data_IF_959849219539
#
_entry.id   IF_959849219539
#
_cell.length_a   1.000
_cell.length_b   1.000
_cell.length_c   1.000
_cell.angle_alpha   90.00
_cell.angle_beta   90.00
_cell.angle_gamma   90.00
#
_symmetry.space_group_name_H-M   'P 1'
#
loop_
_entity.id
_entity.type
_entity.pdbx_description
1 polymer ?
#
# COMPACT_ATOMS: atom_id res chain seq x y z
N UNK A 1 -24.36 -0.86 12.79
CA UNK A 1 -23.55 -1.34 14.22
C UNK A 1 -22.90 -0.32 14.57
N UNK A 2 -23.28 0.85 15.25
CA UNK A 2 -21.64 2.03 15.91
C UNK A 2 -21.09 1.06 16.71
N UNK A 3 -20.01 0.50 16.87
CA UNK A 3 -19.57 0.09 18.13
C UNK A 3 -18.96 0.83 18.98
N UNK A 4 -19.08 0.51 20.13
CA UNK A 4 -18.81 1.69 21.59
C UNK A 4 -17.59 2.69 21.27
N UNK A 5 -17.92 4.02 21.06
CA UNK A 5 -17.16 4.84 21.60
C UNK A 5 -16.17 4.62 22.95
N UNK A 6 -15.67 3.65 22.66
CA UNK A 6 -14.82 4.35 24.10
C UNK A 6 -14.01 5.40 24.38
N UNK A 7 -14.10 6.10 25.44
CA UNK A 7 -13.84 7.49 26.22
C UNK A 7 -12.14 7.38 25.19
N UNK A 8 -11.64 7.67 24.08
CA UNK A 8 -10.47 7.08 23.39
C UNK A 8 -9.43 8.36 24.18
N UNK A 9 -8.11 8.13 24.90
CA UNK A 9 -7.45 9.60 25.24
C UNK A 9 -6.15 9.54 24.50
N UNK A 10 -5.61 10.19 24.62
CA UNK A 10 -4.41 11.23 23.25
C UNK A 10 -3.23 10.11 24.39
N UNK A 11 -2.41 9.27 23.44
CA UNK A 11 -1.21 8.56 23.55
C UNK A 11 -0.16 8.90 23.23
N UNK A 12 1.30 8.79 23.77
CA UNK A 12 2.39 9.13 23.20
C UNK A 12 3.01 7.86 22.78
N UNK A 13 3.58 7.96 21.44
CA UNK A 13 4.32 7.06 21.31
C UNK A 13 5.90 7.26 21.34
N UNK A 14 6.79 6.41 21.15
CA UNK A 14 8.53 6.57 21.46
C UNK A 14 9.17 7.38 20.74
N UNK A 15 8.38 7.54 19.20
CA UNK A 15 8.91 8.00 17.80
C UNK A 15 8.43 9.60 17.77
N UNK A 16 7.78 9.93 18.82
CA UNK A 16 7.45 11.48 19.06
C UNK A 16 5.50 11.49 18.75
N UNK A 17 5.29 10.39 18.29
CA UNK A 17 3.54 10.35 17.58
C UNK A 17 3.16 10.93 18.87
N UNK A 18 1.34 11.23 18.85
CA UNK A 18 0.99 11.91 19.79
C UNK A 18 -0.41 11.17 18.65
N UNK A 19 -1.49 10.19 19.27
CA UNK A 19 -2.29 9.74 18.90
C UNK A 19 -3.39 9.72 19.53
N UNK A 20 -4.71 9.64 18.43
CA UNK A 20 -6.00 9.63 19.39
C UNK A 20 -6.47 8.34 19.56
N UNK A 21 -6.53 7.22 20.30
CA UNK A 21 -7.05 6.63 20.84
C UNK A 21 -5.98 5.19 20.29
N UNK A 22 -5.98 4.42 19.57
CA UNK A 22 -4.82 3.14 19.40
C UNK A 22 -4.35 3.30 17.87
N UNK A 23 -3.30 3.58 17.73
CA UNK A 23 -2.85 3.14 15.91
C UNK A 23 -3.42 2.10 15.19
N UNK A 24 -3.78 2.27 13.64
CA UNK A 24 -4.62 1.39 13.17
C UNK A 24 -3.03 0.27 12.72
N UNK A 25 -3.79 -0.88 12.24
CA UNK A 25 -2.61 -2.07 12.29
C UNK A 25 -1.46 -1.10 11.36
N UNK A 26 -2.29 -0.92 10.19
CA UNK A 26 -1.17 -0.88 9.00
C UNK A 26 -0.10 0.68 9.14
N UNK A 27 -0.54 1.30 10.49
CA UNK A 27 0.52 1.84 11.01
C UNK A 27 1.92 1.59 12.16
N UNK A 28 1.52 0.62 13.10
CA UNK A 28 1.94 -0.57 13.87
C UNK A 28 2.88 -1.37 12.34
N UNK A 29 2.72 -1.75 11.54
CA UNK A 29 3.53 -2.36 11.02
C UNK A 29 4.38 -1.43 10.03
N UNK A 30 4.34 0.00 9.78
CA UNK A 30 5.16 0.61 9.03
C UNK A 30 6.02 1.29 10.21
N UNK A 31 5.64 1.49 11.50
CA UNK A 31 6.88 1.87 12.76
C UNK A 31 8.01 0.94 12.71
N UNK A 32 7.68 -0.21 12.43
CA UNK A 32 8.52 -1.46 12.67
C UNK A 32 9.43 -1.46 11.13
N UNK A 33 9.25 -0.97 9.99
CA UNK A 33 10.00 -1.17 8.98
C UNK A 33 9.13 -2.08 8.32
N UNK A 34 8.34 -2.62 8.97
CA UNK A 34 7.71 -3.91 7.95
C UNK A 34 6.45 -3.94 6.62
N UNK A 35 6.26 -2.50 6.14
CA UNK A 35 5.50 -2.76 5.38
C UNK A 35 5.75 -2.27 3.97
N UNK A 36 5.67 -3.19 2.97
CA UNK A 36 6.04 -2.87 2.07
C UNK A 36 5.21 -2.12 1.41
N UNK A 37 6.02 -1.02 0.02
CA UNK A 37 4.97 0.06 -0.97
C UNK A 37 5.04 -0.61 -2.09
N UNK A 38 3.92 -0.70 -3.13
CA UNK A 38 3.93 -1.88 -4.04
C UNK A 38 3.27 -0.66 -4.99
N UNK A 39 4.42 -0.04 -5.85
CA UNK A 39 3.86 0.77 -6.97
C UNK A 39 3.36 0.03 -8.44
N UNK A 40 2.02 -0.42 -8.13
CA UNK A 40 1.61 -0.56 -9.75
C UNK A 40 1.55 -0.60 -11.08
N UNK A 41 1.45 1.09 -11.01
CA UNK A 41 1.48 1.80 -12.29
C UNK A 41 1.84 3.46 -11.99
N UNK A 42 2.57 3.91 -12.89
CA UNK A 42 2.17 5.28 -12.88
C UNK A 42 1.77 6.05 -13.88
N UNK A 43 0.93 5.21 -14.28
CA UNK A 43 -0.86 5.82 -15.46
C UNK A 43 -1.72 6.08 -14.37
N UNK A 44 -2.55 7.26 -14.56
CA UNK A 44 -3.63 7.94 -13.61
C UNK A 44 -4.65 8.77 -14.79
N UNK A 45 -5.75 8.75 -14.63
CA UNK A 45 -6.49 9.56 -14.90
C UNK A 45 -6.20 10.85 -14.88
N UNK A 46 -5.96 11.24 -13.86
CA UNK A 46 -6.17 12.37 -12.91
C UNK A 46 -4.40 12.90 -13.01
N UNK A 47 -4.89 14.22 -13.64
CA UNK A 47 -3.85 14.94 -13.39
C UNK A 47 -3.40 16.12 -12.16
N UNK A 48 -3.54 15.20 -10.99
CA UNK A 48 -3.34 16.41 -9.79
C UNK A 48 -1.60 17.46 -9.93
N UNK A 49 -1.99 18.53 -9.72
CA UNK A 49 -1.10 19.67 -10.06
C UNK A 49 -0.08 19.50 -9.03
N UNK A 50 -0.54 18.75 -7.67
CA UNK A 50 0.50 18.27 -6.72
C UNK A 50 0.93 17.05 -6.43
N UNK A 51 0.74 15.90 -7.64
CA UNK A 51 1.42 14.37 -7.73
C UNK A 51 2.85 14.65 -7.66
N UNK A 52 3.37 13.43 -6.52
CA UNK A 52 4.63 13.66 -6.02
C UNK A 52 5.20 12.80 -7.02
N UNK A 53 4.81 12.05 -7.73
CA UNK A 53 5.13 10.97 -8.45
C UNK A 53 6.49 11.54 -9.57
N UNK A 54 7.57 10.60 -9.51
CA UNK A 54 8.54 10.84 -10.23
C UNK A 54 8.40 11.20 -11.84
N UNK A 55 9.68 11.83 -12.27
CA UNK A 55 9.21 11.51 -14.26
C UNK A 55 9.49 10.88 -14.11
N UNK A 56 10.56 9.97 -13.56
CA UNK A 56 11.02 8.45 -14.06
C UNK A 56 9.70 7.07 -14.05
N UNK A 57 8.81 7.73 -13.00
CA UNK A 57 7.64 6.43 -13.13
C UNK A 57 6.38 7.30 -13.59
N UNK A 58 5.76 8.54 -13.94
CA UNK A 58 4.73 9.54 -13.85
C UNK A 58 4.69 8.95 -15.23
N UNK A 59 3.23 8.26 -15.70
CA UNK A 59 2.82 8.06 -16.86
C UNK A 59 3.36 7.02 -17.73
N UNK A 60 3.80 6.05 -16.83
CA UNK A 60 4.82 4.56 -17.37
C UNK A 60 3.77 3.27 -17.08
N UNK A 61 4.11 2.77 -17.33
CA UNK A 61 3.30 1.42 -16.88
C UNK A 61 4.31 0.57 -16.37
N UNK A 62 4.93 0.51 -15.09
CA UNK A 62 5.97 -0.14 -14.66
C UNK A 62 5.46 0.04 -13.11
N UNK A 63 6.14 -1.59 -12.87
CA UNK A 63 5.77 -1.47 -11.52
C UNK A 63 7.04 -1.70 -10.76
N UNK A 64 6.77 -1.27 -9.39
CA UNK A 64 7.94 -1.51 -8.17
C UNK A 64 7.67 -1.93 -6.89
N UNK A 65 8.83 -2.37 -6.50
CA UNK A 65 7.95 -2.66 -4.69
C UNK A 65 9.29 -2.07 -4.04
N UNK A 66 9.15 -1.19 -3.12
CA UNK A 66 10.24 -0.13 -2.30
C UNK A 66 10.73 0.48 -3.63
N UNK A 67 11.98 0.42 -3.47
CA UNK A 67 12.64 1.37 -4.64
C UNK A 67 13.00 0.11 -6.20
N UNK A 68 12.85 -1.00 -6.16
CA UNK A 68 13.16 -2.23 -6.97
C UNK A 68 12.28 -2.09 -8.18
N UNK A 69 12.57 -1.90 -8.90
CA UNK A 69 11.42 -2.41 -10.36
C UNK A 69 11.47 -3.34 -10.15
N UNK A 70 10.03 -4.26 -10.35
CA UNK A 70 9.87 -5.71 -11.01
C UNK A 70 9.15 -6.26 -12.20
N UNK A 71 9.41 -6.48 -12.46
CA UNK A 71 9.25 -7.29 -13.62
C UNK A 71 8.09 -8.21 -14.11
N UNK A 72 8.16 -9.25 -12.78
CA UNK A 72 7.78 -10.59 -12.44
C UNK A 72 6.61 -10.87 -10.96
N UNK A 73 5.64 -11.46 -10.68
CA UNK A 73 5.45 -11.50 -9.52
C UNK A 73 6.57 -12.59 -8.71
N UNK A 74 7.22 -13.07 -8.88
CA UNK A 74 8.36 -14.01 -8.59
C UNK A 74 8.96 -12.56 -7.41
N UNK A 75 9.80 -11.74 -8.46
CA UNK A 75 10.65 -10.56 -7.89
C UNK A 75 9.63 -9.32 -6.99
N UNK A 76 8.56 -9.78 -7.28
CA UNK A 76 7.65 -8.99 -6.17
C UNK A 76 7.75 -9.11 -4.66
N UNK A 77 7.25 -10.69 -4.78
CA UNK A 77 7.12 -11.70 -3.68
C UNK A 77 8.81 -11.84 -2.94
N UNK A 78 9.71 -12.09 -3.78
CA UNK A 78 11.26 -11.74 -3.16
C UNK A 78 11.73 -10.30 -2.87
N UNK A 79 10.75 -9.18 -2.82
CA UNK A 79 11.16 -8.50 -2.38
C UNK A 79 10.84 -8.47 -1.52
N UNK A 80 9.31 -8.30 -1.78
CA UNK A 80 8.43 -8.31 -0.13
C UNK A 80 8.88 -9.26 1.23
N UNK A 81 9.75 -10.59 0.50
CA UNK A 81 10.37 -11.04 1.85
C UNK A 81 11.75 -10.70 1.89
N UNK A 82 12.20 -10.32 1.20
CA UNK A 82 13.32 -9.84 1.50
C UNK A 82 13.42 -8.17 2.94
N UNK A 83 12.44 -8.09 2.64
CA UNK A 83 12.43 -6.75 3.42
C UNK A 83 11.20 -7.98 4.73
N UNK A 84 10.67 -8.76 4.61
CA UNK A 84 10.41 -9.38 5.94
C UNK A 84 8.84 -8.31 6.40
N UNK A 85 8.49 -8.18 5.07
CA UNK A 85 7.33 -7.43 5.33
C UNK A 85 5.93 -8.55 5.89
N UNK A 86 5.00 -7.65 6.95
CA UNK A 86 3.74 -7.76 7.76
C UNK A 86 3.17 -7.56 6.98
N UNK A 87 2.82 -6.85 6.01
CA UNK A 87 1.45 -6.18 5.01
C UNK A 87 2.15 -5.13 3.90
N UNK A 88 1.54 -4.44 3.00
CA UNK A 88 1.86 -4.09 1.91
C UNK A 88 0.73 -2.57 1.60
N UNK A 89 1.26 -1.71 1.53
CA UNK A 89 0.45 -0.53 0.81
C UNK A 89 0.90 -0.25 -0.63
N UNK A 90 -0.70 -0.72 -1.31
CA UNK A 90 -0.49 -0.84 -2.83
C UNK A 90 -1.39 1.00 -3.15
N UNK A 91 -0.17 1.19 -3.97
CA UNK A 91 -0.39 2.45 -4.70
C UNK A 91 0.17 2.64 -6.08
N UNK A 92 0.46 3.71 -6.84
CA UNK A 92 0.69 3.96 -8.01
C UNK A 92 0.61 5.24 -8.50
N UNK A 93 -0.19 5.50 -9.98
CA UNK A 93 -0.28 6.87 -10.07
C UNK A 93 -2.12 6.71 -9.34
N UNK A 94 -2.78 5.91 -10.71
CA UNK A 94 -3.69 4.79 -9.99
C UNK A 94 -3.94 3.35 -10.24
N UNK A 95 -3.30 2.72 -9.03
CA UNK A 95 -3.80 1.21 -9.30
C UNK A 95 -4.50 0.80 -9.54
N UNK A 96 -5.75 1.05 -9.96
CA UNK A 96 -7.26 0.52 -10.48
C UNK A 96 -7.06 0.74 -11.90
N UNK A 97 -6.20 1.30 -12.40
CA UNK A 97 -6.38 1.12 -14.11
C UNK A 97 -5.74 0.38 -14.92
N UNK A 98 -5.21 -0.70 -13.72
CA UNK A 98 -4.69 -1.95 -13.50
C UNK A 98 -4.80 -2.62 -12.94
N UNK A 99 -6.38 -3.19 -12.76
CA UNK A 99 -7.09 -3.71 -11.60
C UNK A 99 -6.98 -5.40 -11.64
N UNK A 100 -7.27 -5.83 -12.75
CA UNK A 100 -6.64 -7.42 -12.62
C UNK A 100 -5.18 -7.43 -12.09
N UNK A 101 -4.13 -6.80 -12.51
CA UNK A 101 -3.19 -6.70 -12.31
C UNK A 101 -2.98 -6.50 -10.82
N UNK A 102 -3.65 -5.46 -10.06
CA UNK A 102 -3.65 -4.99 -8.50
C UNK A 102 -4.64 -6.44 -7.62
N UNK A 103 -5.50 -6.84 -8.44
CA UNK A 103 -6.34 -7.98 -7.72
C UNK A 103 -5.16 -9.01 -7.34
N UNK A 104 -4.81 -9.46 -8.83
CA UNK A 104 -3.94 -10.87 -8.86
C UNK A 104 -2.60 -10.55 -7.46
N UNK A 105 -1.91 -9.38 -7.93
CA UNK A 105 -1.03 -9.09 -6.95
C UNK A 105 -1.36 -9.63 -5.32
N UNK A 106 -2.26 -8.50 -4.84
CA UNK A 106 -3.28 -8.50 -3.97
C UNK A 106 -3.58 -10.46 -3.14
N UNK A 107 -4.12 -11.29 -4.40
CA UNK A 107 -4.56 -12.78 -4.25
C UNK A 107 -3.26 -12.89 -3.59
N UNK A 108 -1.92 -13.12 -4.50
CA UNK A 108 -0.71 -13.82 -4.43
C UNK A 108 -0.38 -13.36 -3.45
N UNK A 109 0.23 -12.23 -2.90
CA UNK A 109 0.67 -11.45 -1.58
C UNK A 109 -0.02 -12.63 0.04
N UNK A 110 -1.23 -12.44 -0.46
CA UNK A 110 -2.42 -12.94 1.03
C UNK A 110 -1.84 -14.46 0.48
N UNK A 111 -2.36 -14.79 -0.77
CA UNK A 111 -1.68 -17.04 -0.77
C UNK A 111 -0.34 -16.93 -0.33
N UNK A 112 0.45 -16.29 -0.51
CA UNK A 112 2.26 -16.50 0.17
C UNK A 112 2.32 -16.71 1.14
N UNK A 113 1.82 -15.11 1.62
CA UNK A 113 2.47 -14.93 3.13
C UNK A 113 1.34 -15.21 4.17
N UNK A 114 -0.14 -15.41 3.95
CA UNK A 114 -1.07 -15.80 4.63
C UNK A 114 -2.27 -14.64 4.61
N UNK A 115 -3.75 -15.11 5.15
CA UNK A 115 -4.94 -14.24 4.94
C UNK A 115 -4.36 -13.48 5.46
N UNK A 116 -4.04 -13.23 6.93
CA UNK A 116 -4.28 -11.85 7.75
C UNK A 116 -2.57 -11.02 7.21
N UNK A 117 -2.09 -10.89 6.11
CA UNK A 117 -0.94 -10.18 5.69
C UNK A 117 -2.13 -9.07 5.19
N UNK A 118 -1.24 -7.58 6.08
CA UNK A 118 -2.19 -6.83 6.08
C UNK A 118 -2.08 -5.96 4.52
N UNK A 119 -2.87 -5.58 4.10
CA UNK A 119 -3.11 -4.47 2.63
C UNK A 119 -3.71 -3.25 2.82
N UNK A 120 -2.78 -2.02 2.14
CA UNK A 120 -4.17 -0.82 2.08
C UNK A 120 -4.00 0.06 0.79
N UNK A 121 -4.85 -0.08 0.31
CA UNK A 121 -5.34 0.07 -1.39
C UNK A 121 -5.46 1.54 -1.34
N UNK A 122 -4.40 2.64 -1.82
CA UNK A 122 -4.66 3.88 -2.16
C UNK A 122 -5.08 3.89 -3.59
N UNK A 123 -6.72 4.65 -3.32
CA UNK A 123 -7.00 4.87 -5.26
C UNK A 123 -7.64 5.98 -5.21
N UNK A 124 -8.11 6.61 -6.21
CA UNK A 124 -8.52 7.90 -6.32
C UNK A 124 -10.22 7.71 -6.61
N UNK A 125 -10.41 6.29 -6.89
CA UNK A 125 -11.25 5.53 -7.60
C UNK A 125 -12.64 6.19 -8.28
N UNK A 126 -11.62 6.91 -9.36
CA UNK A 126 -12.20 7.46 -10.29
C UNK A 126 -12.58 6.41 -11.78
N UNK A 127 -11.84 5.44 -11.42
CA UNK A 127 -11.92 4.12 -12.20
C UNK A 127 -12.63 3.11 -12.14
N UNK A 128 -13.39 3.60 -10.60
CA UNK A 128 -14.25 2.35 -10.32
C UNK A 128 -15.83 2.49 -11.20
N UNK A 129 -15.91 1.21 -11.43
CA UNK A 129 -17.50 1.16 -12.22
C UNK A 129 -18.45 -0.11 -10.90
N UNK A 130 -19.65 -0.01 -11.21
CA UNK A 130 -20.36 -0.86 -10.25
C UNK A 130 -20.54 -2.22 -10.94
#
# INVERSE_FOLDING_TARGET
>A
MRGDVQARSLKRYPLGNIVYGDLCEGCRICMHGRKAVIFITGLCPVNCFYCPISAERRGKDLTFVNERQVSSLKELLEEVELMDAEGAGITGGEPLVRLERTINYIRELKKHFGKDFHIHLYTSSQVLSD
#
